data_IF_589365439819
#
_entry.id   IF_589365439819
#
_cell.length_a   1.000
_cell.length_b   1.000
_cell.length_c   1.000
_cell.angle_alpha   90.00
_cell.angle_beta   90.00
_cell.angle_gamma   90.00
#
_symmetry.space_group_name_H-M   'P 1'
#
loop_
_entity.id
_entity.type
_entity.pdbx_description
1 polymer ?
#
# COMPACT_ATOMS: atom_id res chain seq x y z
N UNK A 1 -41.05 -39.62 -45.20
CA UNK A 1 -39.75 -40.41 -45.51
C UNK A 1 -38.82 -39.76 -44.27
N UNK A 2 -38.63 -40.82 -43.33
CA UNK A 2 -37.79 -40.80 -42.28
C UNK A 2 -36.34 -40.59 -42.71
N UNK A 3 -35.30 -39.51 -42.51
CA UNK A 3 -34.24 -39.67 -42.42
C UNK A 3 -33.45 -38.82 -41.63
N UNK A 4 -33.36 -39.74 -40.14
CA UNK A 4 -32.36 -38.78 -39.18
C UNK A 4 -31.05 -38.74 -39.54
N UNK A 5 -30.63 -37.62 -39.21
CA UNK A 5 -29.26 -37.22 -38.94
C UNK A 5 -28.97 -36.70 -37.50
N UNK A 6 -27.68 -37.63 -37.11
CA UNK A 6 -27.47 -37.71 -35.84
C UNK A 6 -25.71 -36.75 -35.77
N UNK A 7 -25.91 -36.00 -34.77
CA UNK A 7 -24.74 -35.17 -34.16
C UNK A 7 -23.29 -35.30 -34.66
N UNK A 8 -22.71 -34.73 -34.60
CA UNK A 8 -22.24 -34.21 -33.00
C UNK A 8 -22.19 -32.78 -32.46
N UNK A 9 -22.62 -32.83 -31.34
CA UNK A 9 -21.99 -31.44 -29.63
C UNK A 9 -20.64 -31.39 -29.87
N UNK A 10 -20.40 -30.45 -30.69
CA UNK A 10 -19.06 -29.72 -29.63
C UNK A 10 -19.46 -28.56 -28.76
N UNK A 11 -19.25 -29.05 -27.55
CA UNK A 11 -19.19 -29.08 -26.85
C UNK A 11 -17.62 -28.33 -26.26
N UNK A 12 -17.76 -26.61 -26.63
CA UNK A 12 -17.17 -25.74 -25.98
C UNK A 12 -16.29 -25.64 -24.88
N UNK A 13 -15.15 -26.70 -24.53
CA UNK A 13 -15.16 -27.24 -23.18
C UNK A 13 -14.68 -25.52 -22.35
N UNK A 14 -15.55 -25.23 -21.40
CA UNK A 14 -14.97 -24.92 -19.98
C UNK A 14 -13.58 -25.29 -19.20
N UNK A 15 -12.44 -24.60 -20.06
CA UNK A 15 -11.42 -25.45 -19.77
C UNK A 15 -10.24 -23.92 -19.35
N UNK A 16 -10.20 -23.55 -18.04
CA UNK A 16 -9.29 -22.80 -18.07
C UNK A 16 -9.59 -21.68 -16.35
N UNK A 17 -10.24 -22.16 -15.51
CA UNK A 17 -9.66 -21.84 -14.06
C UNK A 17 -8.34 -22.19 -13.25
N UNK A 18 -8.15 -21.18 -12.92
CA UNK A 18 -6.86 -20.51 -12.32
C UNK A 18 -5.56 -19.91 -13.65
N UNK A 19 -5.28 -18.90 -13.54
CA UNK A 19 -5.54 -18.14 -11.63
C UNK A 19 -5.37 -16.63 -12.04
N UNK A 20 -6.17 -15.97 -11.79
CA UNK A 20 -6.54 -14.51 -11.91
C UNK A 20 -5.03 -14.41 -11.39
N UNK A 21 -3.91 -14.12 -11.75
CA UNK A 21 -2.97 -13.28 -11.75
C UNK A 21 -3.98 -11.50 -11.57
N UNK A 22 -4.33 -10.96 -10.70
CA UNK A 22 -4.79 -9.65 -10.23
C UNK A 22 -3.58 -8.89 -11.21
N UNK A 23 -3.83 -8.57 -12.63
CA UNK A 23 -3.15 -7.51 -13.13
C UNK A 23 -2.73 -6.58 -12.72
N UNK A 24 -1.19 -6.26 -12.48
CA UNK A 24 -0.30 -5.29 -12.54
C UNK A 24 -1.01 -3.80 -12.69
N UNK A 25 -1.45 -3.04 -12.01
CA UNK A 25 -2.10 -1.63 -11.53
C UNK A 25 -1.50 -0.77 -12.20
N UNK A 26 -1.54 0.37 -13.24
CA UNK A 26 -0.97 1.60 -13.12
C UNK A 26 -1.17 2.21 -12.39
N UNK A 27 -0.37 3.47 -12.47
CA UNK A 27 -0.30 4.65 -11.30
C UNK A 27 -1.40 5.33 -12.23
N UNK A 28 -1.61 5.29 -12.90
CA UNK A 28 -2.70 5.88 -13.42
C UNK A 28 -3.85 5.67 -13.55
N UNK A 29 -4.02 4.38 -13.18
CA UNK A 29 -5.47 3.60 -13.14
C UNK A 29 -5.50 3.67 -11.60
N UNK A 30 -4.64 3.37 -10.46
CA UNK A 30 -5.21 3.43 -9.27
C UNK A 30 -4.98 4.78 -8.88
N UNK A 31 -4.86 5.92 -9.89
CA UNK A 31 -5.42 7.35 -9.48
C UNK A 31 -6.50 7.44 -10.10
N UNK A 32 -7.38 6.64 -10.86
CA UNK A 32 -9.20 7.07 -11.37
C UNK A 32 -9.35 6.62 -10.03
N UNK A 33 -8.67 4.83 -9.78
CA UNK A 33 -9.96 4.39 -8.58
C UNK A 33 -9.95 5.25 -7.46
N UNK A 34 -8.84 5.69 -6.70
CA UNK A 34 -8.17 6.77 -5.46
C UNK A 34 -9.02 7.99 -5.55
N UNK A 35 -9.63 8.61 -6.71
CA UNK A 35 -10.60 9.42 -7.34
C UNK A 35 -11.96 9.48 -6.67
N UNK A 36 -12.51 8.14 -6.89
CA UNK A 36 -14.01 7.52 -6.67
C UNK A 36 -14.06 7.02 -5.16
N UNK A 37 -12.87 7.21 -4.52
CA UNK A 37 -12.86 7.83 -2.65
C UNK A 37 -13.51 9.23 -2.19
N UNK A 38 -13.82 8.87 -0.98
CA UNK A 38 -13.93 10.49 -0.34
C UNK A 38 -13.08 10.87 -0.01
N UNK A 39 -12.42 11.92 -0.55
CA UNK A 39 -11.20 12.25 0.44
C UNK A 39 -11.28 13.66 1.80
N UNK A 40 -10.14 13.59 2.33
CA UNK A 40 -9.85 13.71 3.32
C UNK A 40 -10.43 15.52 3.34
N UNK A 41 -11.41 15.89 4.65
CA UNK A 41 -11.47 17.21 5.21
C UNK A 41 -10.67 18.03 5.17
N UNK A 42 -10.84 19.32 5.14
CA UNK A 42 -9.41 20.08 5.27
C UNK A 42 -9.20 20.38 7.01
N UNK A 43 -8.31 21.12 7.28
CA UNK A 43 -7.97 21.07 8.55
C UNK A 43 -7.09 20.98 9.29
N UNK A 44 -6.70 20.68 10.46
CA UNK A 44 -5.49 20.52 11.21
C UNK A 44 -5.85 18.73 11.53
N UNK A 45 -4.96 17.65 11.31
CA UNK A 45 -4.58 16.50 11.83
C UNK A 45 -3.89 16.72 12.11
N UNK A 46 -3.99 15.43 13.60
CA UNK A 46 -3.37 13.99 14.07
C UNK A 46 -3.42 12.99 13.74
N UNK A 47 -1.46 12.82 13.56
CA UNK A 47 -1.32 11.78 12.78
C UNK A 47 -0.18 10.54 14.25
N UNK A 48 -0.47 9.78 14.50
CA UNK A 48 0.31 8.87 15.36
C UNK A 48 0.57 7.47 14.49
N UNK A 49 1.97 7.36 14.70
CA UNK A 49 2.37 6.03 13.99
C UNK A 49 2.88 5.44 14.87
N UNK A 50 3.02 3.76 15.17
CA UNK A 50 3.29 3.26 15.91
C UNK A 50 4.45 1.91 15.48
N UNK A 51 5.57 1.50 15.12
CA UNK A 51 6.19 0.02 15.01
C UNK A 51 5.49 -1.06 15.80
N UNK A 52 4.80 -1.65 14.82
CA UNK A 52 3.81 -2.86 15.35
C UNK A 52 5.52 -4.56 15.26
N UNK A 53 6.08 -4.41 14.49
CA UNK A 53 7.18 -5.17 14.02
C UNK A 53 8.20 -4.87 13.26
N UNK A 54 9.60 -5.00 13.72
CA UNK A 54 10.35 -5.35 13.21
C UNK A 54 11.25 -6.42 13.36
N UNK A 55 11.57 -7.24 12.06
CA UNK A 55 12.74 -8.36 11.91
C UNK A 55 13.76 -8.24 11.26
N UNK A 56 14.89 -8.45 11.54
CA UNK A 56 15.79 -8.88 10.57
C UNK A 56 16.67 -9.92 11.04
N UNK A 57 16.38 -10.91 10.10
CA UNK A 57 16.83 -12.24 10.21
C UNK A 57 18.69 -12.19 10.25
N UNK A 58 19.04 -13.37 10.52
CA UNK A 58 20.61 -13.28 10.57
C UNK A 58 21.74 -12.17 11.19
N UNK A 59 20.82 -11.47 12.31
CA UNK A 59 21.30 -10.22 12.83
C UNK A 59 21.19 -10.38 14.25
N UNK A 60 22.56 -10.22 14.77
CA UNK A 60 22.28 -10.68 16.44
C UNK A 60 21.33 -9.99 16.94
N UNK A 61 21.03 -10.50 17.76
CA UNK A 61 19.85 -9.90 18.73
C UNK A 61 19.88 -8.61 19.33
N UNK A 62 21.10 -8.28 19.63
CA UNK A 62 21.31 -6.80 20.81
C UNK A 62 21.70 -5.63 19.65
N UNK A 63 21.89 -6.21 17.81
CA UNK A 63 22.19 -5.55 17.31
C UNK A 63 20.67 -5.47 16.48
N UNK A 64 19.96 -6.20 16.46
CA UNK A 64 18.18 -6.06 15.58
C UNK A 64 17.61 -5.01 16.63
N UNK A 65 17.70 -5.52 17.95
CA UNK A 65 17.43 -4.27 18.70
C UNK A 65 17.47 -2.68 19.11
N UNK A 66 18.84 -2.55 18.60
CA UNK A 66 19.46 -1.54 19.12
C UNK A 66 19.01 -0.82 17.32
N UNK A 67 18.91 -1.81 15.98
CA UNK A 67 18.28 -0.84 14.74
C UNK A 67 16.91 -0.49 14.96
N UNK A 68 15.73 -1.22 16.00
CA UNK A 68 14.29 -1.34 15.91
C UNK A 68 14.10 0.01 17.16
N UNK A 69 15.48 -0.13 18.02
CA UNK A 69 15.05 1.31 18.89
C UNK A 69 15.38 2.64 17.71
N UNK A 70 16.55 2.72 16.75
CA UNK A 70 16.66 3.58 16.17
C UNK A 70 15.61 4.11 15.47
N UNK A 71 14.95 2.98 14.79
CA UNK A 71 13.76 3.46 13.74
C UNK A 71 12.43 3.68 14.58
N UNK A 72 12.01 3.06 15.68
CA UNK A 72 11.50 3.23 16.48
C UNK A 72 11.14 4.69 17.05
N UNK A 73 12.12 5.51 17.36
CA UNK A 73 13.08 6.64 17.83
C UNK A 73 12.30 7.74 16.62
N UNK A 74 12.46 7.23 15.39
CA UNK A 74 11.68 8.31 14.33
C UNK A 74 10.53 7.79 13.88
N UNK A 75 10.00 7.12 13.91
CA UNK A 75 8.84 6.80 13.40
C UNK A 75 7.59 6.87 14.16
N UNK A 76 8.04 6.45 15.88
CA UNK A 76 7.12 6.34 17.07
C UNK A 76 6.42 7.85 17.64
N UNK A 77 5.52 8.37 17.20
CA UNK A 77 5.76 10.43 17.30
C UNK A 77 4.05 10.19 16.59
N UNK A 78 3.81 10.86 17.36
CA UNK A 78 2.62 12.32 17.34
C UNK A 78 2.59 13.34 16.89
N UNK A 79 2.84 13.85 15.59
CA UNK A 79 2.53 14.70 14.42
C UNK A 79 1.64 15.51 14.43
N UNK A 80 1.24 16.49 14.15
CA UNK A 80 0.16 17.29 14.13
C UNK A 80 0.47 18.06 12.15
N UNK A 81 -0.40 17.87 11.99
CA UNK A 81 0.21 18.82 10.48
C UNK A 81 -1.54 19.41 10.02
N UNK A 82 -1.42 20.48 8.70
CA UNK A 82 -2.19 21.35 8.30
C UNK A 82 -2.80 20.68 6.79
N UNK A 83 -3.71 19.90 6.68
CA UNK A 83 -4.23 19.61 5.30
C UNK A 83 -4.98 20.99 4.79
N UNK A 84 -4.63 21.33 4.02
CA UNK A 84 -5.20 22.75 3.24
C UNK A 84 -6.46 22.03 2.50
N UNK A 85 -7.38 23.51 1.71
CA UNK A 85 -8.13 22.95 1.07
C UNK A 85 -8.31 22.14 -0.14
N UNK A 86 -6.96 23.06 -1.43
CA UNK A 86 -6.33 22.72 -1.98
C UNK A 86 -5.79 21.22 -2.21
N UNK A 87 -5.11 20.86 -0.76
CA UNK A 87 -4.12 19.47 -0.83
C UNK A 87 -5.87 18.33 -0.47
N UNK A 88 -7.26 18.51 0.14
CA UNK A 88 -7.93 17.98 0.59
C UNK A 88 -9.03 17.53 -0.93
N UNK A 89 -8.71 18.57 -1.74
CA UNK A 89 -9.07 18.76 -3.00
C UNK A 89 -8.66 17.51 -3.97
N UNK A 90 -7.60 17.66 -3.88
CA UNK A 90 -6.84 16.40 -4.55
C UNK A 90 -6.74 14.89 -4.29
N UNK A 91 -7.51 15.02 -2.69
CA UNK A 91 -8.02 13.71 -2.33
C UNK A 91 -6.70 12.48 -2.15
N UNK A 92 -6.23 11.72 -2.87
CA UNK A 92 -5.61 10.72 -2.47
C UNK A 92 -4.50 10.04 -3.75
N UNK A 93 -4.72 11.22 -4.46
CA UNK A 93 -3.88 11.56 -5.87
C UNK A 93 -2.49 11.29 -5.71
N UNK A 94 -2.50 12.65 -4.83
CA UNK A 94 -0.98 13.17 -4.18
C UNK A 94 -0.14 11.71 -3.91
N UNK A 95 -0.90 11.51 -2.78
CA UNK A 95 -0.59 10.10 -1.73
C UNK A 95 -0.36 8.72 -3.25
N UNK A 96 -0.94 8.46 -4.04
CA UNK A 96 -0.76 7.66 -4.76
C UNK A 96 0.24 7.54 -6.13
N UNK A 97 0.40 8.69 -6.27
CA UNK A 97 1.68 9.77 -7.25
C UNK A 97 2.69 9.40 -6.48
N UNK A 98 2.88 9.90 -5.08
CA UNK A 98 4.14 9.56 -4.24
C UNK A 98 4.51 8.09 -4.13
N UNK A 99 3.79 6.83 -3.88
CA UNK A 99 3.59 5.92 -3.68
C UNK A 99 4.17 4.76 -4.89
N UNK A 100 3.86 5.07 -6.42
CA UNK A 100 4.12 4.93 -7.23
C UNK A 100 6.23 5.34 -7.71
N UNK A 101 6.09 6.27 -6.58
CA UNK A 101 7.58 7.27 -7.20
C UNK A 101 8.27 7.60 -5.52
N UNK A 102 8.38 6.24 -4.56
CA UNK A 102 9.13 6.58 -3.56
C UNK A 102 10.58 7.32 -3.54
N UNK A 103 11.65 7.23 -4.32
CA UNK A 103 12.82 7.85 -4.57
C UNK A 103 12.96 8.28 -6.03
N UNK A 104 14.16 8.85 -5.91
CA UNK A 104 15.16 8.83 -7.30
C UNK A 104 15.37 7.76 -7.40
N UNK A 105 15.14 6.56 -8.52
CA UNK A 105 15.44 5.16 -9.25
C UNK A 105 15.04 4.17 -8.03
N UNK A 106 13.91 4.64 -7.91
CA UNK A 106 13.01 3.64 -6.93
C UNK A 106 11.29 3.58 -7.54
N UNK A 107 11.19 2.29 -8.28
CA UNK A 107 10.22 2.23 -9.28
C UNK A 107 9.20 1.36 -8.71
N UNK A 108 8.17 1.67 -8.16
CA UNK A 108 7.17 0.87 -7.82
C UNK A 108 5.49 0.27 -8.62
N UNK A 109 5.54 -0.29 -8.75
CA UNK A 109 4.29 -1.25 -9.59
C UNK A 109 3.35 -1.63 -8.22
N UNK A 110 1.77 -1.81 -8.97
CA UNK A 110 0.70 -1.38 -7.71
C UNK A 110 0.48 -3.22 -8.33
N UNK A 111 0.45 -4.01 -7.38
CA UNK A 111 0.28 -5.39 -7.60
C UNK A 111 -1.27 -5.84 -7.12
N UNK A 112 -1.32 -4.83 -6.37
CA UNK A 112 -3.31 -4.57 -5.37
C UNK A 112 -3.79 -3.06 -5.61
N UNK A 113 -4.55 -3.06 -5.75
CA UNK A 113 -5.59 -1.27 -5.09
C UNK A 113 -6.98 -1.78 -5.02
N UNK A 114 -7.46 -2.19 -4.00
CA UNK A 114 -9.07 -2.48 -3.87
C UNK A 114 -9.83 -1.43 -2.39
N UNK A 115 -10.66 -0.21 -3.31
CA UNK A 115 -11.20 -0.17 -2.62
C UNK A 115 -12.88 0.88 -2.42
N UNK A 116 -13.02 -0.21 -1.46
CA UNK A 116 -14.50 -0.62 -1.11
C UNK A 116 -15.30 0.57 -0.02
N UNK A 117 -15.74 1.36 -0.12
CA UNK A 117 -16.42 2.33 0.56
C UNK A 117 -15.27 3.19 1.45
N UNK A 118 -15.11 2.77 2.78
CA UNK A 118 -14.07 3.50 3.39
C UNK A 118 -12.80 2.05 3.56
N UNK A 119 -13.09 1.37 2.73
CA UNK A 119 -11.73 0.40 3.29
C UNK A 119 -11.02 0.49 1.87
N UNK A 120 -9.31 0.41 2.25
CA UNK A 120 -8.20 0.55 1.79
C UNK A 120 -7.67 -0.93 1.59
N UNK A 121 -7.28 -1.52 0.43
CA UNK A 121 -6.71 -3.12 0.38
C UNK A 121 -5.38 -2.91 -0.91
N UNK A 122 -4.31 -2.45 -0.36
CA UNK A 122 -3.08 -1.94 -1.66
C UNK A 122 -1.86 -2.78 -1.27
N UNK A 123 -1.20 -3.36 -2.10
CA UNK A 123 0.19 -3.87 -2.39
C UNK A 123 0.71 -3.27 -3.34
N UNK A 124 2.18 -3.07 -3.06
CA UNK A 124 2.82 -2.34 -4.07
C UNK A 124 4.62 -3.69 -4.05
N UNK A 125 4.80 -3.30 -5.09
CA UNK A 125 6.20 -4.17 -5.67
C UNK A 125 7.23 -3.22 -5.97
N UNK A 126 8.24 -2.73 -5.21
CA UNK A 126 9.18 -1.85 -5.68
C UNK A 126 10.44 -2.41 -5.99
N UNK A 127 11.03 -1.95 -6.79
CA UNK A 127 12.18 -2.08 -7.25
C UNK A 127 13.28 -0.72 -7.10
N UNK A 128 14.65 -0.86 -6.39
CA UNK A 128 15.79 -0.06 -5.94
C UNK A 128 16.88 -0.21 -6.43
N UNK A 129 17.95 0.81 -6.54
CA UNK A 129 19.19 0.52 -6.99
C UNK A 129 20.03 -0.84 -6.32
N UNK A 130 21.08 -1.44 -6.68
CA UNK A 130 21.40 -2.79 -6.24
C UNK A 130 20.76 -3.54 -5.79
N UNK A 131 19.65 -3.64 -6.86
CA UNK A 131 18.86 -5.32 -6.53
C UNK A 131 18.36 -5.31 -5.74
N UNK A 132 17.97 -4.35 -4.89
CA UNK A 132 16.98 -3.92 -3.80
C UNK A 132 15.43 -4.30 -4.47
N UNK A 133 14.95 -5.10 -3.59
CA UNK A 133 13.46 -5.38 -3.98
C UNK A 133 12.76 -5.18 -2.61
N UNK A 134 11.56 -4.31 -2.69
CA UNK A 134 10.45 -4.07 -1.34
C UNK A 134 9.45 -4.72 -1.90
N UNK A 135 8.37 -5.01 -0.76
CA UNK A 135 7.25 -5.62 -1.05
C UNK A 135 6.53 -4.55 0.41
N UNK A 136 5.24 -4.22 -0.28
CA UNK A 136 4.47 -2.95 0.59
C UNK A 136 2.69 -3.46 0.24
N UNK A 137 2.39 -3.94 1.56
CA UNK A 137 0.90 -4.00 1.76
C UNK A 137 1.06 -3.05 2.91
N UNK A 138 -0.65 -2.59 2.43
CA UNK A 138 -1.50 -1.41 3.32
C UNK A 138 -3.21 -2.07 2.88
N UNK A 139 -3.62 -1.76 4.43
CA UNK A 139 -4.42 -2.39 4.64
C UNK A 139 -5.23 -1.46 5.69
N UNK A 140 -6.69 -1.25 5.12
CA UNK A 140 -6.79 -0.06 6.29
C UNK A 140 -8.50 0.80 5.97
N UNK A 141 -8.78 1.66 6.75
CA UNK A 141 -9.94 2.36 6.99
C UNK A 141 -9.67 3.91 6.54
N UNK A 142 -10.28 4.36 5.78
CA UNK A 142 -10.26 5.65 5.00
C UNK A 142 -11.29 6.33 5.11
N UNK A 143 -11.57 7.36 6.11
CA UNK A 143 -13.08 8.55 6.26
C UNK A 143 -12.42 9.68 5.68
N UNK A 144 -13.88 10.39 5.90
CA UNK A 144 -13.59 11.95 5.38
C UNK A 144 -12.48 12.71 6.63
N UNK A 145 -13.17 12.23 8.18
CA UNK A 145 -12.10 12.57 9.27
C UNK A 145 -11.14 12.04 9.85
N UNK A 146 -10.62 10.44 9.30
CA UNK A 146 -9.97 10.01 10.35
C UNK A 146 -9.63 8.42 9.51
N UNK A 147 -8.42 8.11 9.69
CA UNK A 147 -8.09 7.01 9.00
C UNK A 147 -7.15 6.53 9.76
N UNK A 148 -7.23 5.11 9.56
CA UNK A 148 -6.48 3.97 10.14
C UNK A 148 -5.89 2.90 8.91
N UNK A 149 -4.27 2.81 9.29
CA UNK A 149 -3.78 2.20 8.19
C UNK A 149 -2.98 1.46 8.84
N UNK A 150 -2.66 -0.32 8.30
CA UNK A 150 -1.71 -0.92 8.60
C UNK A 150 -0.92 -0.92 7.72
N UNK A 151 0.79 -0.80 8.05
CA UNK A 151 1.74 -0.88 6.32
C UNK A 151 2.53 -2.15 7.01
N UNK A 152 2.58 -3.19 6.16
CA UNK A 152 3.50 -3.84 6.32
C UNK A 152 4.76 -3.84 4.69
N UNK A 153 5.97 -3.83 5.32
CA UNK A 153 6.52 -3.79 4.47
C UNK A 153 7.76 -4.50 4.67
N UNK A 154 8.18 -5.71 3.75
CA UNK A 154 9.27 -6.25 3.38
C UNK A 154 10.44 -5.65 2.31
N UNK A 155 11.59 -5.86 2.91
CA UNK A 155 13.03 -5.51 1.71
C UNK A 155 14.10 -6.93 1.79
N UNK A 156 14.56 -6.42 0.62
CA UNK A 156 15.79 -7.58 0.42
C UNK A 156 16.58 -6.78 -0.68
N UNK A 157 17.74 -7.36 -0.74
CA UNK A 157 19.02 -6.64 -1.07
C UNK A 157 19.71 -6.99 -1.38
N UNK A 158 20.43 -7.28 -2.91
CA UNK A 158 21.61 -8.30 -3.50
C UNK A 158 22.71 -7.89 -2.88
N UNK A 159 22.74 -6.83 -2.62
CA UNK A 159 24.16 -6.37 -1.66
C UNK A 159 24.29 -6.93 -0.22
N UNK A 160 23.39 -7.24 0.65
CA UNK A 160 23.35 -7.52 1.84
C UNK A 160 22.65 -9.18 1.72
N UNK A 161 23.12 -10.47 0.94
CA UNK A 161 22.57 -11.55 0.59
C UNK A 161 22.56 -12.17 2.04
N UNK A 162 21.23 -12.25 2.18
CA UNK A 162 20.67 -12.79 3.43
C UNK A 162 20.40 -12.15 4.62
N UNK A 163 20.04 -10.69 4.38
CA UNK A 163 19.65 -9.79 5.09
C UNK A 163 17.91 -9.74 4.79
N UNK A 164 16.82 -10.50 4.83
CA UNK A 164 15.70 -9.44 4.78
C UNK A 164 14.92 -8.61 6.04
N UNK A 165 14.63 -7.41 5.75
CA UNK A 165 13.55 -6.62 6.48
C UNK A 165 12.26 -6.61 6.54
N UNK A 166 11.95 -7.40 7.83
CA UNK A 166 10.05 -7.06 8.04
C UNK A 166 9.51 -6.32 8.60
N UNK A 167 9.03 -5.24 8.70
CA UNK A 167 8.21 -4.28 9.71
C UNK A 167 6.77 -3.99 8.94
N UNK A 168 6.22 -3.50 10.44
CA UNK A 168 4.65 -3.84 10.35
C UNK A 168 4.81 -2.20 11.12
N UNK A 169 3.90 -1.14 10.10
CA UNK A 169 3.43 0.17 11.23
C UNK A 169 2.24 0.52 10.75
N UNK A 170 1.54 0.43 12.19
CA UNK A 170 0.04 1.42 12.38
C UNK A 170 0.25 2.92 12.12
N UNK A 171 -1.08 3.16 11.41
CA UNK A 171 -0.74 4.83 11.59
C UNK A 171 -2.63 5.44 11.69
N UNK A 172 -2.78 5.87 12.61
CA UNK A 172 -3.78 6.36 12.78
C UNK A 172 -3.49 8.18 12.63
N UNK A 173 -4.30 8.29 11.41
CA UNK A 173 -4.46 9.91 11.72
C UNK A 173 -6.32 10.41 11.60
N UNK A 174 -5.78 11.57 13.00
CA UNK A 174 -7.71 12.06 12.85
C UNK A 174 -7.62 13.78 12.76
N UNK A 175 -9.34 14.30 12.62
CA UNK A 175 -9.18 15.62 12.19
C UNK A 175 -9.26 16.32 13.70
N UNK A 176 -8.26 17.16 14.11
CA UNK A 176 -8.39 17.22 15.17
C UNK A 176 -9.23 19.21 15.27
N UNK A 177 -9.24 19.67 13.85
CA UNK A 177 -10.04 20.86 14.13
C UNK A 177 -9.44 21.87 12.92
N UNK A 178 -9.97 23.37 12.78
CA UNK A 178 -9.49 23.89 11.77
C UNK A 178 -8.05 23.86 11.62
N UNK A 179 -7.30 24.46 10.85
CA UNK A 179 -5.75 24.70 11.11
C UNK A 179 -5.52 26.10 11.22
N UNK A 180 -4.64 25.93 13.08
CA UNK A 180 -4.26 27.31 13.10
C UNK A 180 -3.92 28.61 12.51
N UNK A 181 -4.19 29.56 12.69
CA UNK A 181 -3.85 31.23 11.48
C UNK A 181 -2.68 31.35 11.71
#
# INVERSE_FOLDING_TARGET
MRIAIILPITAFALAGCGSENAEEKSVEEVVAEAREMEGPRPGQYETKTVLREFSVPGVPAQQAEMMKKQFAAGTDRTETFCLTKEQADKGFEDMVRSMGQMGENVTCTFAKFDTSGSKLDAALNCDGPGGTKMSMAMDGTVEPEQSEMTMTMNSSSTMMPGMEMTMVMDSRSRRIGECPA
#
